data_IF_758839944212
#
_entry.id   IF_758839944212
#
_cell.length_a   1.000
_cell.length_b   1.000
_cell.length_c   1.000
_cell.angle_alpha   90.00
_cell.angle_beta   90.00
_cell.angle_gamma   90.00
#
_symmetry.space_group_name_H-M   'P 1'
#
loop_
_entity.id
_entity.type
_entity.pdbx_description
1 polymer ?
#
# COMPACT_ATOMS: atom_id res chain seq x y z
N UNK A 1 -11.91 65.70 67.50
CA UNK A 1 -11.81 64.20 67.30
C UNK A 1 -11.55 63.95 66.19
N UNK A 2 -11.44 63.21 65.38
CA UNK A 2 -11.26 62.97 63.91
C UNK A 2 -12.24 61.66 63.79
N UNK A 3 -12.92 62.03 62.27
CA UNK A 3 -13.71 60.74 61.50
C UNK A 3 -12.63 60.08 61.11
N UNK A 4 -11.82 58.78 61.17
CA UNK A 4 -11.73 58.21 60.13
C UNK A 4 -12.99 57.84 59.38
N UNK A 5 -12.91 57.66 57.98
CA UNK A 5 -13.65 57.26 56.85
C UNK A 5 -12.87 55.67 56.31
N UNK A 6 -13.91 54.81 56.63
CA UNK A 6 -13.15 53.36 55.72
C UNK A 6 -13.84 53.62 54.50
N UNK A 7 -12.64 53.83 53.63
CA UNK A 7 -12.65 53.29 52.34
C UNK A 7 -13.01 51.85 51.69
N UNK A 8 -13.61 51.37 51.50
CA UNK A 8 -13.65 49.75 51.28
C UNK A 8 -13.33 49.56 49.76
N UNK A 9 -12.39 49.50 49.12
CA UNK A 9 -12.20 49.24 47.91
C UNK A 9 -12.33 47.48 47.52
N UNK A 10 -13.37 48.01 46.63
CA UNK A 10 -14.21 46.64 46.35
C UNK A 10 -13.16 46.58 44.90
N UNK A 11 -12.18 45.16 45.44
CA UNK A 11 -11.36 44.45 44.00
C UNK A 11 -12.75 43.16 43.34
N UNK A 12 -13.51 43.99 42.36
CA UNK A 12 -13.98 43.32 41.27
C UNK A 12 -12.80 42.22 40.15
N UNK A 13 -12.75 40.83 40.81
CA UNK A 13 -12.38 39.82 40.50
C UNK A 13 -13.04 39.21 39.08
N UNK A 14 -12.39 39.98 37.98
CA UNK A 14 -12.89 39.40 36.75
C UNK A 14 -12.08 38.13 36.33
N UNK A 15 -13.03 36.39 36.79
CA UNK A 15 -12.62 35.63 35.49
C UNK A 15 -12.97 35.82 34.53
N UNK A 16 -11.40 35.61 33.78
CA UNK A 16 -11.48 35.94 32.43
C UNK A 16 -11.66 33.43 32.10
N UNK A 17 -12.53 33.43 32.40
CA UNK A 17 -13.00 32.08 31.65
C UNK A 17 -12.86 31.95 29.94
N UNK A 18 -10.99 31.61 29.37
CA UNK A 18 -10.93 31.13 28.50
C UNK A 18 -11.42 29.62 28.24
N UNK A 19 -12.24 29.39 27.19
CA UNK A 19 -13.04 28.76 27.25
C UNK A 19 -12.03 28.42 25.37
N UNK A 20 -10.93 27.37 26.23
CA UNK A 20 -10.16 26.55 25.74
C UNK A 20 -10.74 25.47 24.49
N UNK A 21 -11.98 25.70 23.61
CA UNK A 21 -12.43 24.88 23.13
C UNK A 21 -11.49 23.78 22.52
N UNK A 22 -11.76 22.59 22.82
CA UNK A 22 -11.11 21.31 22.30
C UNK A 22 -11.62 20.91 21.30
N UNK A 23 -11.33 21.32 19.64
CA UNK A 23 -12.01 21.07 19.01
C UNK A 23 -11.85 19.56 18.51
N UNK A 24 -12.75 19.09 19.14
CA UNK A 24 -13.01 17.28 18.89
C UNK A 24 -12.94 17.11 17.19
N UNK A 25 -10.90 17.01 16.57
CA UNK A 25 -11.30 16.65 15.76
C UNK A 25 -12.16 14.81 15.34
N UNK A 26 -13.51 14.80 14.74
CA UNK A 26 -14.29 13.39 14.49
C UNK A 26 -13.40 13.12 13.11
N UNK A 27 -12.07 12.49 13.32
CA UNK A 27 -11.54 11.89 12.06
C UNK A 27 -12.94 10.65 11.57
N UNK A 28 -13.23 10.55 10.57
CA UNK A 28 -14.50 9.70 9.98
C UNK A 28 -13.72 8.36 10.07
N UNK A 29 -14.55 7.10 10.53
CA UNK A 29 -13.35 5.84 10.53
C UNK A 29 -13.14 5.46 9.05
N UNK A 30 -11.86 5.13 8.87
CA UNK A 30 -11.05 4.56 7.44
C UNK A 30 -12.54 3.73 7.22
N UNK A 31 -12.95 3.85 5.44
CA UNK A 31 -13.42 3.17 4.41
C UNK A 31 -12.57 2.04 4.27
N UNK A 32 -12.79 0.76 4.38
CA UNK A 32 -11.85 -0.24 3.99
C UNK A 32 -12.87 -1.32 2.90
N UNK A 33 -12.39 -1.94 1.59
CA UNK A 33 -12.73 -2.36 0.60
C UNK A 33 -11.97 -3.71 0.71
N UNK A 34 -12.62 -4.76 0.55
CA UNK A 34 -12.12 -6.02 0.58
C UNK A 34 -13.24 -7.26 -0.07
N UNK A 35 -12.48 -8.03 -1.34
CA UNK A 35 -12.93 -9.14 -2.33
C UNK A 35 -12.01 -9.76 -2.17
N UNK A 36 -12.71 -11.59 -2.40
CA UNK A 36 -11.74 -12.59 -2.78
C UNK A 36 -12.52 -13.44 -3.79
N UNK A 37 -11.80 -14.53 -4.41
CA UNK A 37 -12.33 -14.86 -5.36
C UNK A 37 -11.48 -15.49 -6.54
N UNK A 38 -11.82 -16.54 -7.54
CA UNK A 38 -11.32 -17.59 -7.96
C UNK A 38 -10.75 -16.19 -9.44
N UNK A 39 -10.88 -15.28 -9.40
CA UNK A 39 -10.36 -14.52 -10.83
C UNK A 39 -10.87 -13.06 -11.01
N UNK A 40 -10.17 -12.36 -11.86
CA UNK A 40 -10.49 -11.01 -11.59
C UNK A 40 -11.85 -10.75 -11.35
N UNK A 41 -12.95 -11.22 -12.53
CA UNK A 41 -14.29 -10.60 -12.24
C UNK A 41 -15.36 -11.09 -11.03
N UNK A 42 -14.30 -11.90 -10.13
CA UNK A 42 -15.10 -12.25 -8.54
C UNK A 42 -14.63 -10.88 -7.77
N UNK A 43 -13.23 -10.09 -8.03
CA UNK A 43 -12.94 -8.80 -7.02
C UNK A 43 -13.50 -7.65 -7.84
N UNK A 44 -13.82 -7.29 -9.21
CA UNK A 44 -13.80 -6.57 -9.72
C UNK A 44 -14.62 -5.21 -9.34
N UNK A 45 -15.92 -5.59 -9.04
CA UNK A 45 -17.17 -4.43 -8.48
C UNK A 45 -16.54 -3.80 -7.31
N UNK A 46 -15.73 -4.58 -6.35
CA UNK A 46 -15.19 -4.17 -5.16
C UNK A 46 -13.86 -2.82 -5.34
N UNK A 47 -13.07 -3.32 -6.42
CA UNK A 47 -11.88 -2.67 -7.01
C UNK A 47 -12.53 -1.70 -7.46
N UNK A 48 -13.24 -1.67 -8.58
CA UNK A 48 -14.07 -0.75 -9.09
C UNK A 48 -14.75 0.25 -8.18
N UNK A 49 -15.31 0.15 -6.98
CA UNK A 49 -15.70 1.01 -5.79
C UNK A 49 -14.89 1.56 -5.01
N UNK A 50 -13.44 0.92 -4.93
CA UNK A 50 -12.27 1.57 -4.50
C UNK A 50 -11.65 2.34 -5.43
N UNK A 51 -11.43 2.26 -6.60
CA UNK A 51 -11.13 3.59 -7.34
C UNK A 51 -11.90 4.60 -7.53
N UNK A 52 -13.57 4.39 -7.38
CA UNK A 52 -14.32 5.30 -7.50
C UNK A 52 -14.12 6.21 -5.90
N UNK A 53 -13.60 5.40 -4.89
CA UNK A 53 -13.33 6.01 -3.69
C UNK A 53 -11.93 6.78 -3.75
N UNK A 54 -11.32 6.98 -4.49
CA UNK A 54 -10.09 7.66 -4.59
C UNK A 54 -9.94 9.10 -5.80
N UNK A 55 -11.19 8.61 -6.55
CA UNK A 55 -11.43 9.36 -7.65
C UNK A 55 -10.71 9.31 -9.35
N UNK A 56 -10.92 9.76 -9.95
CA UNK A 56 -10.02 10.06 -11.79
C UNK A 56 -8.42 8.99 -11.46
N UNK A 57 -8.88 8.57 -12.44
CA UNK A 57 -7.29 7.92 -12.67
C UNK A 57 -6.58 9.22 -13.33
N UNK A 58 -5.08 9.70 -12.62
CA UNK A 58 -4.26 10.47 -13.46
C UNK A 58 -2.99 10.42 -14.49
N UNK A 59 -2.91 10.77 -15.45
CA UNK A 59 -1.89 10.35 -16.39
C UNK A 59 -0.24 10.13 -15.39
N UNK A 60 0.01 9.38 -15.87
CA UNK A 60 1.65 8.97 -15.74
C UNK A 60 2.76 9.73 -15.85
N UNK A 61 2.54 10.96 -15.38
CA UNK A 61 3.38 12.27 -15.23
C UNK A 61 4.31 12.87 -14.45
N UNK A 62 5.15 13.80 -14.30
CA UNK A 62 5.46 14.16 -13.43
C UNK A 62 4.86 15.67 -12.87
N UNK A 63 3.72 15.13 -12.74
CA UNK A 63 2.71 16.19 -12.08
C UNK A 63 2.29 16.38 -10.90
N UNK A 64 1.75 16.91 -9.94
CA UNK A 64 1.24 16.36 -9.05
C UNK A 64 -0.47 16.93 -9.35
N UNK A 65 -1.43 16.46 -9.46
CA UNK A 65 -2.52 17.03 -9.47
C UNK A 65 -3.59 16.85 -8.25
N UNK A 66 -4.41 18.04 -8.09
CA UNK A 66 -5.03 18.44 -7.12
C UNK A 66 -5.82 17.30 -6.16
N UNK A 67 -6.34 16.20 -7.05
CA UNK A 67 -7.36 14.85 -6.56
C UNK A 67 -7.33 14.04 -7.78
N UNK A 68 -7.77 12.70 -7.38
CA UNK A 68 -7.80 11.03 -8.11
C UNK A 68 -6.91 10.47 -7.33
N UNK A 69 -6.39 9.57 -8.40
CA UNK A 69 -5.81 8.31 -8.18
C UNK A 69 -4.50 7.73 -9.21
N UNK A 70 -3.64 7.18 -8.41
CA UNK A 70 -2.71 6.44 -9.31
C UNK A 70 -2.97 5.20 -9.76
N UNK A 71 -2.61 4.45 -10.68
CA UNK A 71 -2.08 2.51 -10.64
C UNK A 71 -1.14 2.48 -11.19
N UNK A 72 -0.69 1.14 -10.77
CA UNK A 72 0.65 0.34 -11.00
C UNK A 72 -0.17 -1.19 -11.08
N UNK A 73 -0.14 -1.46 -12.59
CA UNK A 73 -0.39 -2.65 -12.93
C UNK A 73 0.87 -3.77 -13.84
N UNK A 74 1.63 -2.95 -13.24
CA UNK A 74 2.84 -4.10 -13.80
C UNK A 74 3.10 -3.94 -15.39
N UNK A 75 2.52 -4.28 -16.32
CA UNK A 75 2.13 -4.61 -17.57
C UNK A 75 3.16 -3.82 -18.41
N UNK A 76 3.17 -2.53 -18.37
CA UNK A 76 4.09 -1.39 -19.10
C UNK A 76 5.57 -1.35 -18.15
N UNK A 77 5.80 -2.23 -17.58
CA UNK A 77 7.92 -2.39 -17.00
C UNK A 77 8.00 -3.20 -18.30
N UNK A 78 8.99 -2.52 -19.29
CA UNK A 78 9.81 -3.38 -19.60
C UNK A 78 10.90 -4.74 -19.29
N UNK A 79 11.07 -5.58 -20.25
CA UNK A 79 11.53 -6.98 -20.16
C UNK A 79 12.71 -6.59 -19.22
N UNK A 80 13.77 -5.12 -19.75
CA UNK A 80 14.90 -5.05 -18.90
C UNK A 80 14.54 -4.58 -17.81
N UNK A 81 13.23 -4.51 -16.61
CA UNK A 81 13.62 -4.19 -15.18
C UNK A 81 12.60 -5.69 -14.91
N UNK A 82 12.23 -6.73 -16.02
CA UNK A 82 11.32 -7.73 -15.61
C UNK A 82 12.03 -8.90 -15.37
N UNK A 83 11.79 -9.94 -14.98
CA UNK A 83 12.32 -11.31 -14.67
C UNK A 83 12.87 -11.57 -15.99
N UNK A 84 14.41 -12.28 -15.99
CA UNK A 84 15.02 -12.64 -15.28
C UNK A 84 15.35 -11.41 -14.47
N UNK A 85 15.81 -10.02 -14.78
CA UNK A 85 16.08 -8.83 -14.35
C UNK A 85 14.94 -8.31 -13.11
N UNK A 86 16.30 -7.13 -12.33
CA UNK A 86 15.45 -6.65 -11.25
C UNK A 86 14.32 -5.61 -11.49
N UNK A 87 13.25 -4.73 -10.80
CA UNK A 87 12.96 -3.84 -10.51
C UNK A 87 13.55 -2.70 -10.31
N UNK A 88 14.06 -1.77 -10.73
CA UNK A 88 15.01 0.00 -9.61
C UNK A 88 13.71 0.01 -8.71
N UNK A 89 14.02 0.31 -6.85
CA UNK A 89 12.85 0.82 -6.26
C UNK A 89 12.35 2.24 -6.41
N UNK A 90 12.59 2.59 -7.34
CA UNK A 90 12.49 3.82 -7.87
C UNK A 90 11.77 4.08 -9.06
N UNK A 91 11.49 3.05 -9.70
CA UNK A 91 11.27 2.83 -11.27
C UNK A 91 9.76 3.60 -11.52
N UNK A 92 8.84 3.83 -10.29
CA UNK A 92 7.18 4.17 -10.72
C UNK A 92 7.52 5.84 -9.99
N UNK A 93 8.62 6.09 -9.26
CA UNK A 93 8.92 7.70 -9.15
C UNK A 93 9.58 8.48 -10.62
N UNK A 94 10.52 7.82 -10.88
CA UNK A 94 11.34 8.41 -12.56
C UNK A 94 11.08 7.62 -13.25
N UNK A 95 11.13 6.49 -13.74
CA UNK A 95 11.36 5.79 -15.15
C UNK A 95 9.64 6.00 -15.82
N UNK A 96 8.37 5.78 -14.71
CA UNK A 96 7.15 5.92 -15.20
C UNK A 96 6.30 6.95 -13.53
N UNK A 97 6.87 8.22 -13.66
CA UNK A 97 6.36 8.96 -12.33
C UNK A 97 4.98 8.70 -11.85
N UNK A 98 4.57 7.81 -10.96
CA UNK A 98 3.46 8.14 -10.09
C UNK A 98 3.86 8.04 -8.93
N UNK A 99 5.15 8.40 -8.10
CA UNK A 99 5.41 8.91 -7.00
C UNK A 99 5.42 7.61 -6.21
N UNK A 100 5.82 6.66 -6.45
CA UNK A 100 6.08 5.35 -5.52
C UNK A 100 7.26 4.99 -5.57
N UNK A 101 8.07 4.87 -4.43
CA UNK A 101 9.35 4.12 -4.34
C UNK A 101 9.06 3.04 -3.30
N UNK A 102 9.69 1.86 -3.62
CA UNK A 102 9.43 0.89 -2.65
C UNK A 102 11.36 1.05 -1.59
N UNK A 103 10.87 0.32 -0.56
CA UNK A 103 11.81 -0.24 0.57
C UNK A 103 11.69 -1.34 0.77
N UNK A 104 12.47 -2.31 1.31
CA UNK A 104 12.32 -3.19 2.50
C UNK A 104 13.55 -3.06 3.17
N UNK A 105 12.88 -3.54 4.65
CA UNK A 105 14.02 -3.97 5.64
C UNK A 105 14.58 -5.31 5.66
N UNK A 106 14.79 -5.54 4.45
CA UNK A 106 15.38 -6.99 4.56
C UNK A 106 16.54 -6.50 3.75
N UNK A 107 17.97 -7.25 4.72
CA UNK A 107 19.11 -6.68 3.93
C UNK A 107 18.94 -7.72 2.56
N UNK A 108 19.61 -6.78 1.12
CA UNK A 108 19.91 -7.44 0.41
C UNK A 108 18.56 -7.83 -0.49
N UNK A 109 17.34 -7.79 -0.25
CA UNK A 109 16.38 -8.20 -0.84
C UNK A 109 16.04 -7.56 -1.98
N UNK A 110 15.36 -8.18 -3.31
CA UNK A 110 15.23 -7.34 -4.56
C UNK A 110 13.76 -7.21 -5.03
N UNK A 111 13.43 -6.62 -5.65
CA UNK A 111 12.14 -5.91 -6.66
C UNK A 111 11.96 -6.85 -7.73
N UNK A 112 10.77 -7.28 -8.04
CA UNK A 112 11.05 -8.03 -9.43
C UNK A 112 9.73 -8.37 -9.83
N UNK A 113 9.12 -7.74 -11.17
CA UNK A 113 8.40 -8.07 -11.65
C UNK A 113 8.47 -9.38 -12.47
N UNK A 114 7.44 -9.82 -12.69
CA UNK A 114 7.32 -11.01 -13.66
C UNK A 114 7.27 -11.18 -15.05
N UNK A 115 8.03 -11.47 -15.69
CA UNK A 115 8.17 -12.12 -17.18
C UNK A 115 7.06 -12.38 -17.56
N UNK A 116 6.99 -11.66 -18.96
CA UNK A 116 5.14 -11.74 -20.50
C UNK A 116 5.68 -13.57 -20.91
N UNK A 117 4.87 -13.82 -21.37
CA UNK A 117 5.03 -14.94 -22.46
C UNK A 117 5.73 -14.61 -23.57
N UNK A 118 5.54 -13.53 -24.37
CA UNK A 118 6.65 -12.71 -25.26
C UNK A 118 8.29 -12.70 -24.92
N UNK A 119 8.23 -12.64 -23.70
CA UNK A 119 9.81 -12.50 -22.86
C UNK A 119 10.80 -14.00 -23.27
N UNK A 120 9.90 -14.92 -23.50
CA UNK A 120 10.73 -16.93 -23.64
C UNK A 120 11.05 -17.13 -22.23
N UNK A 121 10.91 -15.80 -20.97
CA UNK A 121 11.17 -16.38 -19.96
C UNK A 121 9.65 -17.22 -19.10
N UNK A 122 9.89 -18.02 -18.52
CA UNK A 122 8.91 -18.84 -17.88
C UNK A 122 7.61 -17.67 -17.08
N UNK A 123 6.34 -17.57 -17.30
CA UNK A 123 5.21 -16.53 -16.53
C UNK A 123 5.46 -16.38 -15.29
N UNK A 124 4.92 -15.32 -14.45
CA UNK A 124 4.43 -15.74 -13.03
C UNK A 124 5.59 -16.12 -12.23
N UNK A 125 6.86 -15.59 -12.39
CA UNK A 125 7.81 -16.31 -11.83
C UNK A 125 8.45 -18.01 -11.74
N UNK A 126 7.63 -17.99 -12.90
CA UNK A 126 8.14 -19.84 -13.21
C UNK A 126 9.52 -20.08 -13.04
N UNK A 127 10.37 -19.08 -13.99
CA UNK A 127 11.61 -19.36 -13.52
C UNK A 127 12.52 -19.63 -12.41
N UNK A 128 11.46 -19.21 -11.06
CA UNK A 128 12.23 -19.37 -9.53
C UNK A 128 11.55 -20.70 -9.39
N UNK A 129 10.26 -20.97 -9.62
CA UNK A 129 9.97 -22.06 -9.55
C UNK A 129 8.36 -22.51 -10.07
N UNK A 130 8.73 -23.82 -11.01
CA UNK A 130 7.87 -24.03 -12.22
C UNK A 130 6.21 -23.98 -11.50
N UNK A 131 5.83 -24.25 -10.08
CA UNK A 131 4.71 -24.50 -9.89
C UNK A 131 3.79 -23.41 -9.55
N UNK A 132 4.99 -22.27 -9.52
CA UNK A 132 4.38 -20.43 -9.75
C UNK A 132 3.33 -20.40 -10.95
N UNK A 133 3.87 -20.77 -11.79
CA UNK A 133 2.90 -20.75 -12.99
C UNK A 133 1.48 -21.24 -13.14
N UNK A 134 1.05 -22.05 -12.12
CA UNK A 134 0.02 -22.47 -11.68
C UNK A 134 -0.83 -21.87 -10.80
N UNK A 135 -0.04 -21.73 -9.83
CA UNK A 135 -0.37 -21.37 -8.69
C UNK A 135 -1.10 -19.85 -8.20
N UNK A 136 -0.02 -19.03 -8.97
CA UNK A 136 -0.40 -17.30 -8.94
C UNK A 136 -1.61 -17.59 -10.01
N UNK A 137 -2.67 -16.47 -10.00
CA UNK A 137 -3.34 -16.04 -11.30
C UNK A 137 -3.26 -14.16 -10.91
N UNK A 138 -3.79 -13.71 -12.30
CA UNK A 138 -3.40 -12.09 -12.36
C UNK A 138 -4.92 -11.47 -12.23
N UNK A 139 -4.86 -10.59 -11.68
CA UNK A 139 -5.42 -9.60 -11.70
C UNK A 139 -6.10 -8.92 -13.17
N UNK A 140 -4.86 -7.90 -13.42
CA UNK A 140 -4.45 -7.71 -14.58
C UNK A 140 -3.54 -8.24 -15.46
N UNK A 141 -3.96 -8.43 -16.90
CA UNK A 141 -3.30 -9.30 -17.91
C UNK A 141 -1.34 -8.84 -17.59
N UNK A 142 -1.09 -10.09 -17.13
CA UNK A 142 0.13 -10.80 -17.73
C UNK A 142 1.48 -10.75 -16.27
N UNK A 143 1.39 -9.67 -15.56
CA UNK A 143 2.73 -9.26 -14.63
C UNK A 143 1.87 -8.93 -13.42
N UNK A 144 2.91 -9.66 -12.37
CA UNK A 144 2.80 -9.74 -11.00
C UNK A 144 4.37 -9.17 -10.54
N UNK A 145 4.40 -8.48 -9.33
CA UNK A 145 5.21 -8.07 -8.55
C UNK A 145 5.78 -8.71 -7.12
N UNK A 146 6.78 -8.96 -6.85
CA UNK A 146 7.05 -9.28 -5.16
C UNK A 146 8.49 -8.92 -5.36
N UNK A 147 8.57 -9.37 -3.60
CA UNK A 147 9.94 -9.06 -3.26
C UNK A 147 10.86 -10.18 -3.55
N UNK A 148 12.17 -10.56 -3.93
CA UNK A 148 12.63 -11.58 -4.21
C UNK A 148 14.11 -11.65 -2.52
N UNK A 149 13.69 -12.60 -1.94
CA UNK A 149 14.63 -12.74 -1.07
C UNK A 149 15.89 -13.09 -1.34
N UNK A 150 17.13 -12.93 -0.87
CA UNK A 150 18.80 -13.19 -1.07
C UNK A 150 19.01 -14.28 0.08
N UNK A 151 18.98 -15.26 -0.23
CA UNK A 151 19.71 -16.31 0.79
C UNK A 151 20.65 -16.24 1.61
N UNK A 152 20.57 -16.02 3.06
CA UNK A 152 19.66 -16.90 3.78
C UNK A 152 18.23 -16.26 4.36
N UNK A 153 18.19 -15.53 3.67
CA UNK A 153 16.84 -14.56 4.10
C UNK A 153 15.84 -14.87 3.46
N UNK A 154 14.65 -14.95 4.25
CA UNK A 154 13.27 -15.38 3.57
C UNK A 154 12.04 -14.04 3.31
N UNK A 155 12.66 -13.07 2.62
CA UNK A 155 12.00 -11.41 2.59
C UNK A 155 11.03 -11.69 1.99
N UNK A 156 9.89 -11.20 3.03
CA UNK A 156 8.18 -10.99 2.12
C UNK A 156 7.98 -9.64 2.38
N UNK A 157 8.36 -8.33 3.19
CA UNK A 157 8.33 -7.27 3.91
C UNK A 157 8.40 -6.21 2.21
N UNK A 158 7.63 -5.46 2.08
CA UNK A 158 7.56 -4.25 1.42
C UNK A 158 7.02 -3.11 2.30
N UNK A 159 7.60 -2.25 1.56
CA UNK A 159 6.89 -0.51 2.18
C UNK A 159 7.03 0.16 0.68
N UNK A 160 5.89 0.69 0.40
CA UNK A 160 5.90 1.80 -0.65
C UNK A 160 5.77 3.09 0.34
N UNK A 161 6.22 3.93 0.00
CA UNK A 161 6.61 5.22 0.08
C UNK A 161 6.63 6.53 -0.66
N UNK A 162 5.41 7.23 -0.62
CA UNK A 162 4.75 8.11 -1.47
C UNK A 162 5.72 9.23 -1.25
N UNK A 163 6.13 10.18 -2.70
CA UNK A 163 6.71 11.12 -3.14
C UNK A 163 6.02 12.15 -4.17
N UNK A 164 5.76 13.20 -4.17
CA UNK A 164 5.37 14.04 -5.06
C UNK A 164 6.00 13.50 -7.01
N UNK A 165 5.48 13.12 -7.43
CA UNK A 165 5.41 12.11 -8.59
C UNK A 165 6.50 13.05 -9.78
N UNK A 166 8.08 12.21 -9.70
CA UNK A 166 8.82 12.42 -10.33
C UNK A 166 9.91 13.10 -9.45
N UNK A 167 9.75 13.32 -8.01
CA UNK A 167 10.52 14.34 -7.16
C UNK A 167 10.75 13.18 -6.20
N UNK A 168 11.90 13.99 -5.16
CA UNK A 168 12.59 13.69 -4.16
C UNK A 168 11.75 14.02 -3.00
N UNK A 169 10.50 14.96 -3.40
CA UNK A 169 9.69 15.76 -2.03
C UNK A 169 8.65 14.76 -1.41
N UNK A 170 8.92 14.25 0.27
CA UNK A 170 7.66 13.58 0.46
C UNK A 170 6.34 13.76 0.45
N UNK A 171 5.60 12.67 0.23
CA UNK A 171 4.19 13.54 -0.20
C UNK A 171 3.21 12.04 0.50
N UNK A 172 2.35 12.46 0.69
CA UNK A 172 0.81 11.34 1.05
C UNK A 172 -0.36 11.30 0.40
N UNK A 173 -0.64 10.15 0.40
CA UNK A 173 -2.00 10.29 -0.14
C UNK A 173 -3.09 9.61 0.67
N UNK A 174 -4.22 9.87 0.00
CA UNK A 174 -5.52 9.49 0.58
C UNK A 174 -6.14 8.22 0.86
N UNK A 175 -5.57 7.15 -0.14
CA UNK A 175 -5.69 5.82 0.61
C UNK A 175 -4.73 4.95 -0.40
N UNK A 176 -4.92 3.87 0.20
CA UNK A 176 -3.90 2.74 -0.64
C UNK A 176 -4.58 1.25 -0.53
N UNK A 177 -4.41 0.51 -1.80
CA UNK A 177 -5.17 -0.38 -1.84
C UNK A 177 -4.01 -1.80 -2.78
N UNK A 178 -4.35 -2.82 -2.75
CA UNK A 178 -3.64 -4.00 -3.06
C UNK A 178 -4.17 -5.22 -3.87
N UNK A 179 -4.18 -5.87 -4.52
CA UNK A 179 -4.34 -7.30 -5.00
C UNK A 179 -3.32 -8.45 -5.11
N UNK A 180 -3.48 -9.44 -3.61
CA UNK A 180 -2.68 -10.14 -3.68
C UNK A 180 -3.40 -11.34 -4.40
N UNK A 181 -2.40 -12.47 -5.21
CA UNK A 181 -2.63 -13.88 -5.40
C UNK A 181 -2.36 -14.75 -4.38
N UNK A 182 -3.00 -15.31 -4.30
CA UNK A 182 -2.74 -17.08 -3.43
C UNK A 182 -2.49 -16.99 -2.05
N UNK A 183 -3.78 -15.97 -1.55
CA UNK A 183 -3.87 -16.33 -0.37
C UNK A 183 -4.07 -17.28 0.36
N UNK A 184 -3.40 -18.63 0.83
CA UNK A 184 -3.93 -19.60 1.40
C UNK A 184 -4.52 -19.70 2.78
N UNK A 185 -4.18 -18.36 3.42
CA UNK A 185 -4.25 -18.82 4.85
C UNK A 185 -4.35 -16.86 5.34
N UNK A 186 -6.15 -16.81 5.76
CA UNK A 186 -5.97 -15.12 6.58
C UNK A 186 -4.96 -14.12 7.26
N UNK A 187 -4.23 -13.57 7.07
CA UNK A 187 -3.58 -13.57 8.28
C UNK A 187 -1.99 -13.39 7.54
N UNK A 188 -1.78 -14.69 6.34
CA UNK A 188 -0.56 -14.62 6.00
C UNK A 188 -0.18 -13.55 4.97
N UNK A 189 -1.00 -12.43 4.29
CA UNK A 189 -0.82 -11.04 3.67
C UNK A 189 -0.93 -10.00 4.72
N UNK A 190 -0.86 -9.29 4.67
CA UNK A 190 -0.91 -7.78 5.64
C UNK A 190 -0.52 -6.40 5.14
N UNK A 191 -1.03 -5.67 5.37
CA UNK A 191 -1.30 -4.26 4.69
C UNK A 191 -1.23 -3.17 6.16
N UNK A 192 -0.11 -2.65 6.57
CA UNK A 192 -0.32 -1.63 7.81
C UNK A 192 0.66 0.03 6.89
N UNK A 193 -1.13 1.10 6.96
CA UNK A 193 -0.80 2.34 6.37
C UNK A 193 -0.42 2.81 7.53
N UNK A 194 0.56 4.32 8.02
CA UNK A 194 1.09 4.92 8.33
C UNK A 194 1.03 6.48 7.97
N UNK A 195 1.18 7.50 8.86
CA UNK A 195 0.80 8.65 8.55
C UNK A 195 2.28 9.70 8.36
N UNK A 196 2.28 10.61 8.23
CA UNK A 196 3.91 11.43 7.83
C UNK A 196 4.26 11.57 9.22
N UNK A 197 3.72 11.26 10.45
CA UNK A 197 4.24 10.88 11.80
C UNK A 197 4.64 10.14 12.42
N UNK A 198 4.28 8.53 11.70
CA UNK A 198 4.75 7.74 11.93
C UNK A 198 3.64 6.65 12.58
N UNK A 199 2.68 7.35 12.74
CA UNK A 199 1.83 6.44 13.86
C UNK A 199 0.96 5.78 12.63
N UNK A 200 -0.11 4.65 13.09
CA UNK A 200 -0.27 4.19 12.25
C UNK A 200 -1.82 4.32 12.19
N UNK A 201 -2.09 4.62 10.94
CA UNK A 201 -3.58 4.98 10.75
C UNK A 201 -4.42 4.28 9.84
N UNK A 202 -4.17 3.20 9.42
CA UNK A 202 -5.01 1.90 8.90
C UNK A 202 -5.30 0.90 9.90
N UNK A 203 -4.81 0.68 10.85
CA UNK A 203 -4.97 -0.83 11.75
C UNK A 203 -3.81 -1.58 10.78
N UNK A 204 -4.59 -2.75 11.36
CA UNK A 204 -3.75 -4.26 10.48
C UNK A 204 -4.79 -4.35 9.67
N UNK A 205 -5.17 -4.39 8.07
CA UNK A 205 -5.28 -4.72 7.54
C UNK A 205 -4.92 -6.41 6.82
N UNK A 206 -5.86 -7.26 7.04
CA UNK A 206 -5.60 -8.46 6.22
C UNK A 206 -6.87 -8.92 5.06
N UNK A 207 -6.27 -9.56 4.14
CA UNK A 207 -6.87 -9.94 3.08
C UNK A 207 -8.09 -11.04 3.26
N UNK A 208 -8.82 -11.28 2.48
CA UNK A 208 -9.47 -13.31 3.06
C UNK A 208 -8.61 -13.70 1.84
N UNK A 209 -8.36 -15.08 2.39
CA UNK A 209 -8.12 -15.88 1.98
C UNK A 209 -8.50 -16.33 0.69
N UNK A 210 -8.12 -16.52 -0.90
CA UNK A 210 -8.50 -17.49 -2.09
C UNK A 210 -7.24 -17.74 -2.32
N UNK A 211 -7.50 -19.33 -2.09
CA UNK A 211 -5.94 -20.29 -2.45
C UNK A 211 -6.60 -19.77 -3.77
N UNK A 212 -5.19 -20.08 -4.83
CA UNK A 212 -5.40 -20.01 -6.27
C UNK A 212 -5.72 -19.06 -6.80
N UNK A 213 -6.74 -17.94 -6.07
CA UNK A 213 -7.18 -17.07 -6.37
C UNK A 213 -6.72 -15.80 -6.41
N UNK A 214 -7.40 -14.60 -6.10
CA UNK A 214 -7.69 -12.54 -5.98
C UNK A 214 -7.81 -12.63 -4.67
N UNK A 215 -6.93 -11.82 -3.84
CA UNK A 215 -7.56 -11.38 -2.63
C UNK A 215 -7.22 -9.74 -2.65
N UNK A 216 -8.24 -8.83 -2.91
CA UNK A 216 -7.89 -7.56 -2.66
C UNK A 216 -8.44 -6.84 -1.04
N UNK A 217 -7.64 -5.78 -0.91
CA UNK A 217 -7.49 -5.40 0.31
C UNK A 217 -7.59 -3.52 -0.21
N UNK A 218 -8.01 -2.71 0.63
CA UNK A 218 -8.07 -0.81 0.10
C UNK A 218 -8.65 -0.31 1.49
N UNK A 219 -7.40 0.78 1.51
CA UNK A 219 -8.55 1.39 2.73
C UNK A 219 -8.03 3.10 2.10
N UNK A 220 -9.50 3.63 2.64
CA UNK A 220 -9.51 4.83 2.33
C UNK A 220 -9.91 5.97 2.78
N UNK A 221 -9.45 7.41 3.50
CA UNK A 221 -9.89 8.88 4.22
C UNK A 221 -10.60 9.57 3.52
N UNK A 222 -11.60 9.80 3.68
CA UNK A 222 -12.25 10.82 3.65
C UNK A 222 -12.10 12.33 4.12
N UNK A 223 -11.82 12.10 5.27
CA UNK A 223 -11.63 13.27 6.55
C UNK A 223 -10.12 14.07 6.48
N UNK A 224 -9.55 13.66 5.68
CA UNK A 224 -8.22 14.50 5.41
C UNK A 224 -7.47 13.96 6.31
N UNK A 225 -7.65 12.60 6.87
CA UNK A 225 -6.28 11.54 7.22
C UNK A 225 -5.87 11.30 5.57
N UNK A 226 -4.33 11.13 5.93
CA UNK A 226 -3.21 11.51 4.90
C UNK A 226 -2.31 10.13 5.25
N UNK A 227 -1.77 8.87 4.62
CA UNK A 227 -0.64 8.07 4.41
C UNK A 227 0.19 8.48 3.88
N UNK A 228 1.54 8.23 4.25
CA UNK A 228 2.74 8.37 4.15
C UNK A 228 3.81 7.48 3.38
N UNK A 229 3.15 6.17 3.87
CA UNK A 229 3.73 4.72 3.31
C UNK A 229 3.03 3.78 3.79
N UNK A 230 3.18 2.77 3.26
CA UNK A 230 1.91 1.20 3.69
C UNK A 230 3.42 0.13 3.60
N UNK A 231 3.63 -0.68 4.72
CA UNK A 231 3.68 -1.84 4.73
C UNK A 231 3.33 -2.69 4.14
N UNK A 232 3.66 -4.04 3.35
CA UNK A 232 2.98 -5.02 3.20
C UNK A 232 3.78 -6.42 3.87
N UNK A 233 3.36 -7.23 4.46
CA UNK A 233 3.68 -8.14 4.46
C UNK A 233 3.32 -9.38 3.10
N UNK A 234 3.66 -10.15 2.32
CA UNK A 234 3.45 -11.28 1.53
C UNK A 234 3.57 -12.87 1.62
N UNK A 235 2.87 -13.20 2.14
CA UNK A 235 2.94 -14.60 2.54
C UNK A 235 4.12 -14.77 4.05
N UNK A 236 3.92 -16.11 4.10
CA UNK A 236 5.20 -16.90 5.22
C UNK A 236 6.19 -16.43 5.11
N UNK A 237 6.79 -16.32 3.99
CA UNK A 237 8.21 -16.22 2.98
C UNK A 237 7.82 -15.74 1.73
N UNK A 238 8.55 -15.09 1.17
CA UNK A 238 9.86 -14.74 0.10
C UNK A 238 9.37 -15.71 -1.13
N UNK A 239 8.89 -15.51 -2.42
CA UNK A 239 9.45 -16.49 -3.64
C UNK A 239 10.56 -17.40 -4.01
N UNK A 240 10.79 -18.54 -3.55
CA UNK A 240 11.96 -19.06 -3.85
C UNK A 240 12.09 -20.49 -4.42
N UNK A 241 13.39 -20.74 -4.77
CA UNK A 241 13.03 -21.91 -5.37
C UNK A 241 12.90 -23.51 -4.13
N UNK A 242 11.65 -24.42 -4.58
CA UNK A 242 11.64 -25.26 -3.83
C UNK A 242 10.49 -24.98 -2.56
N UNK A 243 10.16 -23.33 -2.41
CA UNK A 243 9.30 -23.19 -1.77
C UNK A 243 7.81 -23.34 -2.59
N UNK A 244 7.41 -24.46 -2.31
CA UNK A 244 5.96 -24.65 -3.01
C UNK A 244 4.87 -24.02 -2.42
N UNK A 245 3.98 -23.36 -2.93
CA UNK A 245 2.81 -23.00 -2.84
C UNK A 245 1.93 -24.15 -2.35
N UNK A 246 1.35 -24.30 -0.57
CA UNK A 246 0.69 -25.13 -0.62
C UNK A 246 0.50 -25.42 1.53
N UNK A 247 -0.62 -25.16 1.91
CA UNK A 247 -0.52 -25.00 3.78
C UNK A 247 -0.08 -26.08 4.04
N UNK A 248 0.53 -27.22 3.50
CA UNK A 248 0.95 -28.51 4.15
C UNK A 248 2.26 -28.04 4.94
N UNK A 249 3.33 -27.24 4.69
CA UNK A 249 4.24 -27.08 5.61
C UNK A 249 4.30 -25.67 6.41
N UNK A 250 3.27 -24.63 5.73
CA UNK A 250 2.77 -23.42 6.43
C UNK A 250 3.79 -22.27 5.69
N UNK A 251 4.50 -23.16 5.02
CA UNK A 251 4.87 -22.02 3.29
C UNK A 251 3.73 -21.71 2.65
N UNK A 252 3.56 -20.26 2.74
CA UNK A 252 2.56 -19.59 1.80
C UNK A 252 3.13 -18.23 0.91
N UNK A 253 3.91 -18.70 -0.34
CA UNK A 253 4.70 -17.68 -0.79
C UNK A 253 3.40 -17.15 -1.65
N UNK A 254 3.06 -15.20 -1.24
CA UNK A 254 2.10 -14.45 -1.90
C UNK A 254 3.08 -13.74 -2.92
N UNK A 255 2.05 -13.46 -4.29
CA UNK A 255 2.49 -11.90 -4.56
C UNK A 255 1.50 -11.13 -5.05
N UNK A 256 2.17 -10.04 -5.75
CA UNK A 256 1.20 -9.04 -5.93
C UNK A 256 0.73 -8.40 -7.18
N UNK A 257 -0.38 -8.11 -7.43
CA UNK A 257 -0.85 -7.70 -9.01
C UNK A 257 -0.97 -5.75 -8.33
N UNK A 258 -2.23 -5.58 -8.84
CA UNK A 258 -2.69 -3.93 -9.13
C UNK A 258 -1.85 -3.12 -7.70
N UNK A 259 -1.15 -2.10 -7.62
CA UNK A 259 -1.35 -1.20 -6.43
C UNK A 259 -2.31 0.36 -6.84
N UNK A 260 -3.17 0.51 -5.82
CA UNK A 260 -4.19 1.38 -6.28
C UNK A 260 -4.57 2.70 -5.04
N UNK A 261 -3.73 4.01 -5.38
CA UNK A 261 -3.57 4.95 -4.71
C UNK A 261 -3.40 6.29 -4.79
N UNK A 262 -4.13 6.69 -3.94
CA UNK A 262 -4.73 8.52 -3.95
C UNK A 262 -3.41 9.09 -4.30
N UNK A 263 -4.13 10.35 -5.42
CA UNK A 263 -2.86 11.05 -5.79
C UNK A 263 -1.85 11.47 -4.53
N UNK A 264 -0.55 11.27 -5.07
CA UNK A 264 0.52 11.68 -3.96
C UNK A 264 0.38 13.28 -4.06
N UNK A 265 0.28 14.09 -2.59
CA UNK A 265 0.35 15.31 -2.72
C UNK A 265 1.31 15.52 -1.50
N UNK A 266 2.14 16.56 -1.28
CA UNK A 266 3.37 17.37 -0.88
C UNK A 266 2.73 17.53 0.82
#
# INVERSE_FOLDING_TARGET
MKNLNNVFVKFTLVAMLTLVGLVLQNFAAPVVRTASGANAAAIQATVDQFRNDLGPLNPNTAMTFPTGRREINWDGVPDAFSSPNNLPPNFFNVNSPRGAVFTTPCSNALFRVSATAASGVPVRFGEIDPSYTTSFTTFSAQRLFTVIPVFPNSCNILTVNFFAAGTTTPATVSGFGVVFTDVDTTGNARVICYNAAGGINSGILTPTAAPGGLSFIGVSFNAGERIAQCQITSGTTGVAPGHFNGAVFGVDPIVMDDFIYGEPQP
#
